data_IF_285360153584
#
_entry.id   IF_285360153584
#
_cell.length_a   1.000
_cell.length_b   1.000
_cell.length_c   1.000
_cell.angle_alpha   90.00
_cell.angle_beta   90.00
_cell.angle_gamma   90.00
#
_symmetry.space_group_name_H-M   'P 1'
#
loop_
_entity.id
_entity.type
_entity.pdbx_description
1 polymer ?
#
# COMPACT_ATOMS: atom_id res chain seq x y z
N UNK A 1 -9.96 -16.80 -5.12
CA UNK A 1 -8.98 -15.62 -6.08
C UNK A 1 -7.39 -15.72 -5.26
N UNK A 2 -6.87 -15.30 -6.61
CA UNK A 2 -5.11 -14.89 -6.39
C UNK A 2 -4.97 -13.49 -6.09
N UNK A 3 -4.70 -13.54 -4.10
CA UNK A 3 -4.40 -12.16 -3.51
C UNK A 3 -3.00 -11.90 -3.51
N UNK A 4 -2.27 -10.66 -4.33
CA UNK A 4 -1.30 -10.31 -3.10
C UNK A 4 -0.97 -8.86 -2.24
N UNK A 5 -0.09 -9.89 -0.85
CA UNK A 5 0.41 -8.72 -0.15
C UNK A 5 1.75 -8.17 -0.36
N UNK A 6 1.96 -7.35 -0.19
CA UNK A 6 3.15 -6.30 -0.17
C UNK A 6 3.85 -5.91 1.02
N UNK A 7 4.70 -5.86 1.46
CA UNK A 7 5.35 -5.59 2.36
C UNK A 7 4.99 -6.65 3.89
N UNK A 8 5.11 -7.83 3.19
CA UNK A 8 4.62 -9.20 4.15
C UNK A 8 5.54 -9.44 5.05
N UNK A 9 6.54 -8.76 5.11
CA UNK A 9 7.54 -8.89 6.71
C UNK A 9 7.15 -7.97 7.46
N UNK A 10 6.24 -6.96 7.58
CA UNK A 10 5.95 -6.08 8.22
C UNK A 10 4.93 -6.55 9.48
N UNK A 11 4.36 -5.74 10.38
CA UNK A 11 3.30 -6.40 11.40
C UNK A 11 2.07 -6.40 10.80
N UNK A 12 1.08 -6.14 9.91
CA UNK A 12 0.13 -6.21 8.99
C UNK A 12 0.30 -7.65 8.28
N UNK A 13 1.34 -7.69 7.99
CA UNK A 13 1.84 -8.55 6.43
C UNK A 13 1.81 -9.94 7.56
N UNK A 14 2.74 -9.81 8.47
CA UNK A 14 2.59 -11.47 9.53
C UNK A 14 0.63 -11.04 10.04
N UNK A 15 0.38 -10.54 9.92
CA UNK A 15 -1.10 -10.46 10.70
C UNK A 15 -2.33 -11.00 9.61
N UNK A 16 -1.74 -10.97 8.19
CA UNK A 16 -3.07 -11.37 7.71
C UNK A 16 -1.98 -12.42 6.97
N UNK A 17 -1.22 -13.21 6.99
CA UNK A 17 -0.63 -14.50 6.27
C UNK A 17 -1.34 -15.44 7.60
N UNK A 18 -1.24 -15.47 8.88
CA UNK A 18 -1.66 -16.10 10.06
C UNK A 18 -3.13 -15.95 9.93
N UNK A 19 -4.18 -14.73 9.61
CA UNK A 19 -5.63 -14.71 9.04
C UNK A 19 -5.76 -15.60 7.43
N UNK A 20 -5.05 -15.84 6.70
CA UNK A 20 -5.04 -16.33 5.23
C UNK A 20 -5.06 -17.74 5.98
N UNK A 21 -4.24 -18.48 6.77
CA UNK A 21 -4.52 -20.01 6.58
C UNK A 21 -5.93 -20.35 6.82
N UNK A 22 -6.87 -19.87 7.29
CA UNK A 22 -8.13 -20.13 6.89
C UNK A 22 -8.92 -19.87 5.67
N UNK A 23 -8.47 -19.39 4.76
CA UNK A 23 -8.93 -18.65 3.63
C UNK A 23 -9.16 -20.17 2.58
N UNK A 24 -9.69 -19.74 1.64
CA UNK A 24 -10.03 -20.75 0.24
C UNK A 24 -9.20 -19.91 -0.88
N UNK A 25 -8.46 -18.93 -0.49
CA UNK A 25 -7.97 -18.12 -1.70
C UNK A 25 -6.70 -18.37 -1.48
N UNK A 26 -5.74 -17.96 -2.82
CA UNK A 26 -4.22 -17.94 -2.88
C UNK A 26 -3.75 -17.02 -2.38
N UNK A 27 -2.51 -16.83 -1.45
CA UNK A 27 -2.17 -15.46 -0.83
C UNK A 27 -0.40 -15.93 -1.42
N UNK A 28 -0.29 -14.65 -1.88
CA UNK A 28 1.25 -14.51 -2.58
C UNK A 28 2.15 -13.70 -1.83
N UNK A 29 2.49 -13.74 -0.54
CA UNK A 29 3.53 -12.81 0.42
C UNK A 29 4.69 -12.15 -0.32
N UNK A 30 4.78 -11.20 -0.62
CA UNK A 30 6.08 -10.43 -1.04
C UNK A 30 6.28 -9.74 -0.38
N UNK A 31 7.81 -9.67 -0.43
CA UNK A 31 8.72 -8.23 0.11
C UNK A 31 9.74 -8.10 -0.24
N UNK A 32 10.89 -7.01 -0.23
CA UNK A 32 12.51 -6.89 -1.22
C UNK A 32 13.14 -7.71 -0.09
N UNK A 33 12.81 -8.07 1.21
CA UNK A 33 14.19 -8.59 1.62
C UNK A 33 12.74 -10.28 2.77
N UNK A 34 13.68 -10.95 3.11
CA UNK A 34 12.93 -12.09 3.63
C UNK A 34 13.04 -13.48 3.16
N UNK A 35 13.68 -14.02 3.61
CA UNK A 35 13.59 -15.35 3.38
C UNK A 35 12.13 -16.42 3.30
N UNK A 36 11.15 -16.22 3.84
CA UNK A 36 9.52 -16.71 3.64
C UNK A 36 8.88 -15.75 2.51
N UNK A 37 9.38 -15.36 2.47
CA UNK A 37 8.72 -14.28 1.18
C UNK A 37 9.19 -14.13 -0.52
N UNK A 38 8.17 -14.27 -1.43
CA UNK A 38 8.54 -13.94 -2.67
C UNK A 38 9.33 -12.73 -3.03
N UNK A 39 10.14 -12.17 -3.76
CA UNK A 39 10.54 -10.94 -3.76
C UNK A 39 10.05 -10.29 -4.85
N UNK A 40 9.81 -9.03 -4.47
CA UNK A 40 9.18 -8.53 -5.13
C UNK A 40 9.81 -6.58 -4.43
N UNK A 41 9.80 -5.71 -5.27
CA UNK A 41 9.89 -4.33 -5.38
C UNK A 41 8.68 -3.82 -6.05
N UNK A 42 8.30 -2.91 -4.95
CA UNK A 42 6.89 -2.46 -5.52
C UNK A 42 7.35 -0.88 -6.54
N UNK A 43 8.60 -0.17 -6.20
CA UNK A 43 9.40 0.98 -6.87
C UNK A 43 9.63 0.29 -8.31
N UNK A 44 9.43 -0.78 -8.66
CA UNK A 44 10.04 -1.47 -9.92
C UNK A 44 8.52 -2.08 -10.81
N UNK A 45 8.57 -0.59 -11.31
CA UNK A 45 7.10 -0.89 -12.18
C UNK A 45 6.46 -1.90 -12.76
N UNK A 46 7.72 -2.24 -13.69
CA UNK A 46 7.52 -3.53 -14.83
C UNK A 46 7.70 -4.74 -14.07
N UNK A 47 8.18 -5.21 -12.98
CA UNK A 47 8.36 -6.19 -12.05
C UNK A 47 7.06 -6.34 -11.19
N UNK A 48 6.27 -5.11 -10.85
CA UNK A 48 4.65 -5.48 -10.22
C UNK A 48 3.83 -5.47 -11.65
N UNK A 49 3.62 -5.22 -12.91
CA UNK A 49 2.88 -5.60 -13.92
C UNK A 49 3.05 -6.72 -14.48
N UNK A 50 4.29 -7.29 -14.52
CA UNK A 50 4.46 -8.87 -14.81
C UNK A 50 4.47 -9.56 -13.89
N UNK A 51 4.05 -9.03 -12.49
CA UNK A 51 3.57 -10.43 -11.21
C UNK A 51 2.70 -10.42 -11.20
N UNK A 52 1.42 -9.29 -11.85
CA UNK A 52 0.24 -9.31 -11.50
C UNK A 52 -0.35 -10.11 -12.63
N UNK A 53 0.41 -9.96 -13.84
CA UNK A 53 -0.09 -10.87 -14.46
C UNK A 53 0.23 -12.16 -14.55
N UNK A 54 1.69 -12.65 -14.60
CA UNK A 54 2.10 -13.69 -14.65
C UNK A 54 1.21 -14.98 -13.40
N UNK A 55 1.22 -14.04 -12.17
CA UNK A 55 0.30 -14.97 -11.30
C UNK A 55 -1.25 -14.87 -11.36
N UNK A 56 -1.73 -13.93 -11.97
CA UNK A 56 -3.43 -13.56 -12.08
C UNK A 56 -4.15 -13.21 -10.99
N UNK A 57 -3.05 -12.34 -10.47
CA UNK A 57 -3.39 -11.58 -9.41
C UNK A 57 -4.88 -10.77 -9.06
N UNK A 58 -6.30 -10.97 -9.05
CA UNK A 58 -7.15 -10.66 -9.13
C UNK A 58 -7.54 -9.33 -7.53
N UNK A 59 -6.91 -9.39 -6.76
CA UNK A 59 -6.54 -8.80 -5.85
C UNK A 59 -5.30 -8.25 -4.95
N UNK A 60 -4.90 -6.88 -4.92
CA UNK A 60 -3.86 -6.65 -3.89
C UNK A 60 -3.94 -6.10 -2.84
N UNK A 61 -3.53 -6.56 -1.40
CA UNK A 61 -3.16 -6.21 -0.17
C UNK A 61 -1.86 -5.34 0.01
N UNK A 62 -1.77 -3.67 0.03
CA UNK A 62 -0.49 -3.04 -0.19
C UNK A 62 -0.50 -3.20 1.21
N UNK A 63 0.27 -3.35 2.42
CA UNK A 63 1.18 -3.14 3.35
C UNK A 63 2.50 -2.76 3.43
N UNK A 64 3.06 -2.32 2.33
CA UNK A 64 4.06 -1.75 2.20
C UNK A 64 4.71 -0.34 2.16
N UNK A 65 5.09 -0.01 3.23
CA UNK A 65 5.31 1.82 3.48
C UNK A 65 6.60 2.29 3.69
N UNK A 66 6.82 3.03 3.59
CA UNK A 66 8.24 3.87 4.71
C UNK A 66 7.10 4.52 5.94
N UNK A 67 7.17 3.61 7.20
CA UNK A 67 6.50 3.96 8.61
C UNK A 67 7.78 4.65 9.34
N UNK A 68 8.86 5.09 9.09
CA UNK A 68 9.51 5.57 10.18
C UNK A 68 9.39 7.24 10.13
N UNK A 69 8.72 7.86 11.03
CA UNK A 69 8.06 9.22 10.75
C UNK A 69 9.18 10.15 10.74
N UNK A 70 10.00 10.02 11.77
CA UNK A 70 11.16 11.11 12.03
C UNK A 70 12.08 10.95 11.35
N UNK A 71 12.49 9.70 10.27
CA UNK A 71 13.05 9.54 9.35
C UNK A 71 12.80 9.83 8.25
N UNK A 72 11.49 9.76 7.84
CA UNK A 72 10.79 10.26 6.85
C UNK A 72 11.30 11.88 6.14
N UNK A 73 11.26 12.81 7.77
CA UNK A 73 11.91 14.37 7.13
C UNK A 73 13.11 14.25 6.68
N UNK A 74 14.04 13.22 7.44
CA UNK A 74 15.85 13.35 6.35
C UNK A 74 15.77 12.47 5.12
N UNK A 75 14.99 11.87 4.67
CA UNK A 75 14.60 10.87 3.91
C UNK A 75 13.48 10.83 2.75
N UNK A 76 13.08 12.37 2.39
CA UNK A 76 11.35 12.42 1.92
C UNK A 76 11.17 12.09 0.34
N UNK A 77 12.36 11.80 -0.29
CA UNK A 77 12.44 11.32 -1.52
C UNK A 77 12.20 9.48 -1.78
N UNK A 78 12.81 8.53 -0.47
CA UNK A 78 12.85 7.93 -0.24
C UNK A 78 10.55 7.70 0.20
N UNK A 79 10.71 8.33 1.00
CA UNK A 79 9.45 7.92 1.63
C UNK A 79 8.30 8.12 0.39
N UNK A 80 8.48 9.30 -0.38
CA UNK A 80 7.70 9.68 -1.32
C UNK A 80 7.79 8.19 -2.62
N UNK A 81 8.59 7.68 -2.59
CA UNK A 81 8.94 6.55 -3.85
C UNK A 81 8.27 5.22 -3.07
N UNK A 82 7.83 5.35 -1.71
CA UNK A 82 7.82 4.14 -1.53
C UNK A 82 6.10 4.32 -0.67
N UNK A 83 5.83 5.69 -0.34
CA UNK A 83 4.69 5.77 -0.10
C UNK A 83 3.81 6.02 -1.47
N UNK A 84 4.17 6.42 -2.13
CA UNK A 84 3.36 7.63 -2.96
C UNK A 84 3.77 7.01 -4.73
N UNK A 85 4.78 6.85 -4.94
CA UNK A 85 5.12 6.24 -6.51
C UNK A 85 4.52 4.96 -6.53
N UNK A 86 5.18 3.80 -5.82
CA UNK A 86 4.88 2.57 -5.63
C UNK A 86 3.43 1.97 -5.37
N UNK A 87 2.53 3.31 -4.70
CA UNK A 87 1.23 3.05 -4.70
C UNK A 87 0.50 2.89 -5.77
N UNK A 88 0.74 3.78 -6.49
CA UNK A 88 0.90 4.59 -8.11
C UNK A 88 1.03 3.12 -9.20
N UNK A 89 2.17 2.63 -8.88
CA UNK A 89 2.69 1.11 -9.60
C UNK A 89 1.68 -0.22 -9.70
N UNK A 90 0.79 0.26 -7.87
CA UNK A 90 0.09 -1.12 -8.06
C UNK A 90 -1.04 -0.84 -8.25
N UNK A 91 -1.53 0.19 -8.71
CA UNK A 91 -2.69 0.52 -9.15
C UNK A 91 -2.87 0.70 -10.29
N UNK A 92 -2.09 1.11 -11.52
CA UNK A 92 -1.98 1.10 -12.65
C UNK A 92 -1.89 -0.59 -12.80
N UNK A 93 -1.04 -1.55 -12.72
CA UNK A 93 -1.26 -2.83 -12.74
C UNK A 93 -2.27 -3.29 -12.58
N UNK A 94 -3.31 -2.61 -11.29
CA UNK A 94 -4.40 -3.74 -11.01
C UNK A 94 -5.65 -2.89 -12.11
N UNK A 95 -5.76 -1.89 -12.31
CA UNK A 95 -6.28 -0.92 -13.58
C UNK A 95 -6.06 -1.70 -14.49
N UNK A 96 -5.16 -2.35 -15.16
CA UNK A 96 -4.75 -3.39 -15.95
C UNK A 96 -5.03 -4.60 -16.40
N UNK A 97 -5.98 -4.99 -15.19
CA UNK A 97 -6.59 -6.62 -14.99
C UNK A 97 -7.91 -6.67 -14.30
N UNK A 98 -8.21 -4.88 -14.31
CA UNK A 98 -9.79 -5.16 -13.48
C UNK A 98 -9.92 -5.10 -12.47
N UNK A 99 -8.69 -5.95 -11.38
CA UNK A 99 -8.56 -6.05 -10.16
C UNK A 99 -8.84 -4.90 -9.19
N UNK A 100 -8.92 -4.99 -7.75
CA UNK A 100 -9.11 -4.67 -6.62
C UNK A 100 -7.47 -4.44 -5.70
N UNK A 101 -7.52 -2.89 -5.37
CA UNK A 101 -6.31 -2.28 -4.63
C UNK A 101 -6.82 -2.12 -3.41
N UNK A 102 -6.72 -2.84 -2.34
CA UNK A 102 -6.81 -2.07 -1.26
C UNK A 102 -5.48 -1.92 -0.31
N UNK A 103 -5.68 -0.48 0.18
CA UNK A 103 -4.17 0.54 0.26
C UNK A 103 -4.31 0.64 1.70
N UNK A 104 -3.23 0.44 2.29
CA UNK A 104 -3.50 0.90 3.38
C UNK A 104 -2.56 2.25 3.90
N UNK A 105 -3.83 3.30 4.14
CA UNK A 105 -2.95 4.51 4.55
C UNK A 105 -2.93 5.03 6.02
N UNK A 106 -3.22 6.25 6.23
CA UNK A 106 -2.81 6.55 7.90
C UNK A 106 -3.40 7.95 8.28
N UNK A 107 -3.81 8.21 9.56
CA UNK A 107 -4.08 9.26 9.90
C UNK A 107 -3.59 10.27 10.33
N UNK A 108 -2.48 9.84 10.01
CA UNK A 108 -1.59 11.07 10.05
C UNK A 108 -1.58 12.04 8.43
N UNK A 109 -2.49 11.38 7.81
CA UNK A 109 -3.12 12.34 6.60
C UNK A 109 -3.85 13.57 7.15
N UNK A 110 -4.62 13.95 8.73
CA UNK A 110 -5.05 15.54 9.05
C UNK A 110 -4.15 15.51 10.00
N UNK A 111 -4.77 16.82 10.50
CA UNK A 111 -3.53 17.74 10.91
C UNK A 111 -3.27 17.81 12.62
N UNK A 112 -4.54 16.51 12.97
CA UNK A 112 -4.29 15.83 14.42
C UNK A 112 -4.84 17.07 15.56
N UNK A 113 -5.72 18.37 14.77
CA UNK A 113 -6.28 19.06 15.88
C UNK A 113 -8.22 18.70 16.29
N UNK A 114 -8.13 18.27 15.74
CA UNK A 114 -9.86 17.82 15.71
C UNK A 114 -10.32 16.98 17.26
N UNK A 115 -11.24 17.59 17.56
CA UNK A 115 -11.56 16.84 19.32
C UNK A 115 -12.67 15.81 19.09
N UNK A 116 -12.66 15.22 17.55
CA UNK A 116 -13.72 14.30 17.65
C UNK A 116 -13.01 13.38 16.36
N UNK A 117 -13.61 12.14 16.34
CA UNK A 117 -13.02 10.86 15.45
C UNK A 117 -13.68 11.66 14.19
N UNK A 118 -12.19 10.86 13.07
CA UNK A 118 -11.74 11.67 11.96
C UNK A 118 -13.05 10.80 10.68
N UNK A 119 -13.81 11.33 9.67
CA UNK A 119 -14.29 10.04 8.67
C UNK A 119 -13.64 10.56 7.60
N UNK A 120 -14.16 9.40 6.71
CA UNK A 120 -13.59 9.63 5.11
C UNK A 120 -13.60 11.11 4.54
N UNK A 121 -14.80 11.67 4.85
CA UNK A 121 -15.20 13.41 4.50
C UNK A 121 -14.30 14.53 5.17
N UNK A 122 -13.71 14.07 6.18
CA UNK A 122 -12.80 14.92 6.98
C UNK A 122 -11.51 15.40 6.08
N UNK A 123 -11.40 16.99 5.87
CA UNK A 123 -10.30 17.69 5.67
C UNK A 123 -8.94 17.21 5.64
N UNK A 124 -8.20 16.81 4.90
CA UNK A 124 -7.20 16.11 4.79
C UNK A 124 -5.90 17.40 4.80
N UNK A 125 -4.88 17.14 5.98
CA UNK A 125 -3.92 18.52 6.04
C UNK A 125 -2.79 18.48 6.70
N UNK A 126 -2.11 17.05 6.20
CA UNK A 126 -0.66 16.60 6.99
C UNK A 126 0.20 17.17 7.18
N UNK A 127 1.14 17.14 8.66
CA UNK A 127 1.98 17.78 9.25
C UNK A 127 3.20 17.72 9.22
N UNK A 128 3.63 16.26 8.45
CA UNK A 128 4.98 15.66 8.50
C UNK A 128 4.91 14.80 6.85
N UNK A 129 6.34 14.97 5.97
CA UNK A 129 6.70 14.30 5.43
C UNK A 129 5.87 13.09 5.02
N UNK A 130 5.96 12.34 6.11
CA UNK A 130 5.27 10.89 5.96
C UNK A 130 3.78 10.76 5.95
N UNK A 131 2.72 11.52 6.68
CA UNK A 131 1.41 11.60 6.50
C UNK A 131 1.12 12.58 5.11
N UNK A 132 2.24 13.24 4.55
CA UNK A 132 1.86 14.18 3.18
C UNK A 132 2.01 13.25 2.10
N UNK A 133 3.65 12.48 2.29
CA UNK A 133 3.89 11.03 1.16
C UNK A 133 2.49 9.81 0.84
N UNK A 134 2.46 9.59 2.46
CA UNK A 134 0.67 8.74 2.38
C UNK A 134 -0.48 9.26 1.16
N UNK A 135 -0.56 10.59 2.13
CA UNK A 135 -1.78 11.30 1.58
C UNK A 135 -1.28 11.00 -0.60
N UNK A 136 -0.33 11.92 -0.64
CA UNK A 136 0.25 11.52 -2.17
C UNK A 136 -0.09 10.25 -2.80
N UNK A 137 0.09 8.78 -1.90
CA UNK A 137 -0.19 7.57 -2.51
C UNK A 137 -1.66 7.34 -2.72
N UNK A 138 -2.07 8.11 -1.84
CA UNK A 138 -4.02 8.03 -1.97
C UNK A 138 -4.41 8.57 -3.21
N UNK A 139 -3.94 10.18 -3.51
CA UNK A 139 -3.77 10.35 -4.80
C UNK A 139 -3.54 9.73 -6.01
N UNK A 140 -2.50 9.14 -5.87
CA UNK A 140 -2.05 8.54 -7.16
C UNK A 140 -2.98 7.33 -7.02
N UNK A 141 -3.30 6.68 -5.78
CA UNK A 141 -4.57 5.21 -6.26
C UNK A 141 -6.11 6.18 -6.93
N UNK A 142 -6.18 6.93 -6.39
CA UNK A 142 -7.23 7.80 -6.82
C UNK A 142 -7.70 7.81 -8.24
N UNK A 143 -6.25 8.43 -8.81
CA UNK A 143 -5.86 9.14 -10.03
C UNK A 143 -5.92 7.92 -10.99
N UNK A 144 -5.35 6.35 -10.74
CA UNK A 144 -5.23 5.39 -11.46
C UNK A 144 -6.57 5.11 -11.99
N UNK A 145 -8.01 5.54 -11.87
CA UNK A 145 -9.41 4.64 -11.61
C UNK A 145 -9.28 3.23 -12.22
N UNK A 146 -8.60 2.80 -10.82
CA UNK A 146 -8.29 1.73 -10.79
C UNK A 146 -10.13 1.41 -9.44
N UNK A 147 -10.07 -0.16 -9.54
CA UNK A 147 -11.26 -0.55 -8.29
C UNK A 147 -9.77 -0.52 -6.96
N UNK A 148 -10.72 0.18 -5.81
CA UNK A 148 -9.32 0.45 -4.53
C UNK A 148 -10.97 0.57 -3.45
N UNK A 149 -9.82 0.04 -1.92
CA UNK A 149 -10.30 0.59 -1.01
C UNK A 149 -9.17 1.03 -0.68
N UNK A 150 -8.93 2.65 0.23
CA UNK A 150 -8.24 3.29 1.00
C UNK A 150 -8.70 2.38 2.34
N UNK A 151 -7.68 2.31 3.44
CA UNK A 151 -8.07 1.97 4.81
C UNK A 151 -6.93 3.10 5.59
N UNK A 152 -7.30 4.12 6.10
CA UNK A 152 -6.57 5.13 7.17
C UNK A 152 -6.86 4.20 8.53
N UNK A 153 -5.64 4.33 9.30
CA UNK A 153 -5.54 3.87 10.18
C UNK A 153 -5.15 4.16 11.49
#
# INVERSE_FOLDING_TARGET
>A
MNILVTGSGGQLGHALRRASAASADRYFFTDVAGDDTLRLDITDREAVERFVREHAIGAVVNCAAYTDVERAEEDAERAELLNATAAGHLARAMKGVGGLLVHVSTDYVFDGTANRPCTEETPTAPRSVYGATKLHGEEEVLASGCRYVILRT
#
